data_IF_280275638017
#
_entry.id   IF_280275638017
#
_cell.length_a   1.000
_cell.length_b   1.000
_cell.length_c   1.000
_cell.angle_alpha   90.00
_cell.angle_beta   90.00
_cell.angle_gamma   90.00
#
_symmetry.space_group_name_H-M   'P 1'
#
loop_
_entity.id
_entity.type
_entity.pdbx_description
1 polymer ?
#
# COMPACT_ATOMS: atom_id res chain seq x y z
N UNK A 1 11.07 16.13 -11.53
CA UNK A 1 12.27 15.14 -11.39
C UNK A 1 12.32 14.72 -9.93
N UNK A 2 11.39 13.39 -9.11
CA UNK A 2 11.80 13.81 -7.84
C UNK A 2 13.05 12.84 -7.44
N UNK A 3 12.89 12.64 -6.06
CA UNK A 3 14.07 11.99 -5.41
C UNK A 3 14.29 10.52 -5.79
N UNK A 4 12.79 10.26 -6.44
CA UNK A 4 13.13 8.75 -6.90
C UNK A 4 13.08 8.21 -8.28
N UNK A 5 13.51 9.38 -9.05
CA UNK A 5 14.19 9.46 -10.49
C UNK A 5 15.40 8.88 -10.30
N UNK A 6 15.95 7.79 -10.43
CA UNK A 6 17.30 7.70 -10.49
C UNK A 6 18.02 6.95 -9.65
N UNK A 7 16.99 6.73 -8.58
CA UNK A 7 17.48 6.17 -7.10
C UNK A 7 17.94 4.60 -6.96
N UNK A 8 18.81 4.02 -6.27
CA UNK A 8 18.85 2.29 -6.56
C UNK A 8 17.95 1.79 -5.75
N UNK A 9 16.92 2.24 -5.19
CA UNK A 9 15.28 1.76 -4.83
C UNK A 9 15.47 0.67 -3.37
N UNK A 10 16.98 1.42 -2.58
CA UNK A 10 16.70 1.00 -1.06
C UNK A 10 15.40 0.33 -0.11
N UNK A 11 14.28 1.55 -0.64
CA UNK A 11 13.13 1.38 -0.01
C UNK A 11 12.46 -0.11 -0.41
N UNK A 12 12.52 -0.60 -1.47
CA UNK A 12 12.21 -1.64 -2.53
C UNK A 12 13.03 -2.82 -1.87
N UNK A 13 14.18 -2.68 -1.42
CA UNK A 13 15.02 -4.25 -0.79
C UNK A 13 14.86 -4.37 0.11
N UNK A 14 14.45 -2.89 1.10
CA UNK A 14 13.84 -2.79 2.64
C UNK A 14 12.92 -3.34 3.42
N UNK A 15 11.67 -2.97 2.43
CA UNK A 15 10.14 -2.80 3.03
C UNK A 15 10.02 -3.97 2.33
N UNK A 16 9.31 -4.46 3.53
CA UNK A 16 7.93 -5.22 3.15
C UNK A 16 7.02 -4.97 3.54
N UNK A 17 6.16 -4.29 1.69
CA UNK A 17 5.49 -3.44 1.59
C UNK A 17 3.89 -4.34 1.97
N UNK A 18 3.38 -3.56 2.77
CA UNK A 18 1.91 -3.91 3.16
C UNK A 18 1.36 -3.45 1.69
N UNK A 19 0.16 -4.10 1.68
CA UNK A 19 -0.89 -3.96 0.70
C UNK A 19 -2.51 -4.05 0.81
N UNK A 20 -3.21 -3.55 0.74
CA UNK A 20 -4.44 -4.09 0.23
C UNK A 20 -5.42 -4.24 -0.62
N UNK A 21 -6.51 -5.32 -0.14
CA UNK A 21 -7.17 -5.67 -1.07
C UNK A 21 -7.49 -4.69 -2.34
N UNK A 22 -7.47 -3.33 -2.22
CA UNK A 22 -8.18 -2.32 -3.53
C UNK A 22 -6.28 -2.75 -4.36
N UNK A 23 -5.54 -2.45 -3.59
CA UNK A 23 -3.43 -2.54 -4.14
C UNK A 23 -4.09 -3.67 -4.95
N UNK A 24 -4.29 -4.68 -4.68
CA UNK A 24 -4.02 -5.94 -5.34
C UNK A 24 -4.81 -6.20 -6.39
N UNK A 25 -6.09 -5.81 -5.89
CA UNK A 25 -7.44 -6.19 -7.45
C UNK A 25 -6.93 -4.95 -8.49
N UNK A 26 -6.46 -3.45 -8.10
CA UNK A 26 -5.72 -2.52 -9.07
C UNK A 26 -4.53 -2.79 -9.95
N UNK A 27 -3.74 -3.85 -9.25
CA UNK A 27 -2.22 -4.12 -9.70
C UNK A 27 -2.67 -5.61 -10.46
N UNK A 28 -3.39 -6.38 -10.37
CA UNK A 28 -3.81 -7.84 -10.97
C UNK A 28 -4.57 -6.83 -12.41
N UNK A 29 -5.62 -6.17 -12.29
CA UNK A 29 -5.98 -5.85 -13.45
C UNK A 29 -5.33 -5.07 -15.14
N UNK A 30 -4.46 -4.23 -13.72
CA UNK A 30 -3.32 -3.02 -14.67
C UNK A 30 -2.05 -3.95 -15.01
N UNK A 31 -1.95 -5.13 -14.72
CA UNK A 31 -0.73 -5.95 -15.00
C UNK A 31 -0.93 -7.21 -15.63
N UNK A 32 -2.44 -7.75 -15.79
CA UNK A 32 -2.32 -8.98 -16.06
C UNK A 32 -2.06 -10.36 -15.05
N UNK A 33 -1.44 -9.84 -14.12
CA UNK A 33 -0.83 -11.44 -13.17
C UNK A 33 -1.33 -11.35 -12.14
N UNK A 34 -1.45 -12.57 -12.00
CA UNK A 34 -2.62 -12.66 -10.72
C UNK A 34 -1.78 -13.03 -8.91
N UNK A 35 -2.51 -13.22 -8.05
CA UNK A 35 -2.09 -12.25 -6.83
C UNK A 35 -0.96 -12.95 -6.32
N UNK A 36 -0.81 -14.39 -7.16
CA UNK A 36 0.35 -15.41 -6.40
C UNK A 36 1.21 -14.67 -6.93
N UNK A 37 1.37 -14.22 -8.25
CA UNK A 37 2.63 -13.45 -8.43
C UNK A 37 3.49 -12.38 -7.55
N UNK A 38 2.72 -11.83 -6.98
CA UNK A 38 3.02 -10.62 -6.37
C UNK A 38 3.18 -10.22 -4.38
N UNK A 39 1.98 -11.01 -4.18
CA UNK A 39 1.51 -11.02 -2.89
C UNK A 39 1.84 -12.79 -2.54
N UNK A 40 2.38 -11.95 -0.97
CA UNK A 40 2.89 -12.89 0.22
C UNK A 40 2.16 -12.72 1.60
N UNK A 41 2.27 -13.61 2.30
CA UNK A 41 1.99 -13.22 4.08
C UNK A 41 3.14 -13.17 4.67
N UNK A 42 3.72 -11.90 4.98
CA UNK A 42 5.18 -11.82 5.82
C UNK A 42 4.52 -11.95 7.17
N UNK A 43 5.15 -12.98 8.31
CA UNK A 43 4.92 -13.07 9.39
C UNK A 43 5.26 -12.19 10.38
N UNK A 44 4.52 -11.36 11.29
CA UNK A 44 4.77 -9.73 11.89
C UNK A 44 4.64 -10.35 13.20
N UNK A 45 5.39 -11.91 13.82
CA UNK A 45 5.03 -11.36 15.28
C UNK A 45 5.70 -10.63 16.58
N UNK A 46 6.49 -9.79 15.94
CA UNK A 46 6.97 -8.41 16.47
C UNK A 46 6.66 -7.16 15.84
N UNK A 47 5.73 -7.69 15.01
CA UNK A 47 4.79 -5.80 14.82
C UNK A 47 5.45 -5.13 13.93
N UNK A 48 6.43 -5.47 13.61
CA UNK A 48 7.74 -4.40 12.94
C UNK A 48 7.25 -4.27 11.70
N UNK A 49 6.04 -4.95 11.30
CA UNK A 49 5.66 -4.39 9.54
C UNK A 49 4.06 -4.14 9.44
N UNK A 50 3.24 -4.27 10.43
CA UNK A 50 2.34 -3.62 10.75
C UNK A 50 2.53 -2.44 11.64
N UNK A 51 3.17 -2.12 12.15
CA UNK A 51 3.20 -0.70 13.21
C UNK A 51 1.94 0.02 13.23
N UNK A 52 0.83 -0.81 13.08
CA UNK A 52 -0.34 -0.22 13.61
C UNK A 52 -1.38 0.30 12.69
N UNK A 53 -0.80 0.49 11.62
CA UNK A 53 -1.13 0.91 10.30
C UNK A 53 -1.81 -0.49 9.33
N UNK A 54 -1.14 -1.64 9.22
CA UNK A 54 -1.27 -2.49 8.76
C UNK A 54 -2.31 -3.43 9.10
N UNK A 55 -2.74 -4.04 9.25
CA UNK A 55 -4.19 -5.10 9.84
C UNK A 55 -3.07 -6.60 9.81
N UNK A 56 -3.38 -7.56 11.06
CA UNK A 56 -2.74 -8.62 11.41
C UNK A 56 -3.90 -9.91 10.64
N UNK A 57 -3.42 -10.75 9.84
CA UNK A 57 -4.24 -11.83 9.49
C UNK A 57 -3.94 -13.04 10.39
N UNK A 58 -4.58 -13.86 10.83
CA UNK A 58 -4.30 -15.42 11.33
C UNK A 58 -4.75 -16.36 9.93
N UNK A 59 -4.03 -17.50 10.22
CA UNK A 59 -4.53 -18.52 9.11
C UNK A 59 -3.99 -20.00 9.64
N UNK A 60 -5.45 -20.92 9.57
CA UNK A 60 -5.54 -21.63 9.97
C UNK A 60 -4.01 -23.29 10.46
N UNK A 61 -2.73 -23.18 9.45
CA UNK A 61 -1.78 -23.67 9.24
C UNK A 61 -0.55 -22.80 10.14
N UNK A 62 -1.17 -21.72 10.88
CA UNK A 62 -0.35 -21.31 11.45
C UNK A 62 -0.80 -20.47 12.63
N UNK A 63 -1.69 -21.08 13.32
CA UNK A 63 -2.82 -19.64 13.94
C UNK A 63 -2.25 -18.70 15.43
N UNK A 64 -1.18 -19.22 15.31
CA UNK A 64 -0.32 -18.44 16.51
C UNK A 64 0.19 -17.06 15.93
N UNK A 65 1.15 -17.11 14.62
CA UNK A 65 1.77 -16.33 13.64
C UNK A 65 0.52 -15.35 13.73
N UNK A 66 0.87 -13.57 13.46
CA UNK A 66 0.35 -12.93 13.05
C UNK A 66 1.07 -12.38 11.55
N UNK A 67 0.25 -12.67 10.49
CA UNK A 67 0.53 -12.15 9.00
C UNK A 67 0.11 -10.58 8.84
N UNK A 68 1.04 -10.07 7.96
CA UNK A 68 0.60 -8.89 7.14
C UNK A 68 0.85 -9.34 5.93
N UNK A 69 -0.21 -8.87 4.93
CA UNK A 69 -0.22 -8.55 3.93
C UNK A 69 0.41 -7.96 3.00
N UNK A 70 1.45 -8.54 2.32
CA UNK A 70 2.45 -7.68 1.92
C UNK A 70 2.76 -7.76 0.56
N UNK A 71 3.60 -7.14 -0.70
CA UNK A 71 4.44 -7.45 -1.38
C UNK A 71 5.62 -8.59 -1.26
N UNK A 72 5.50 -9.64 -2.05
CA UNK A 72 6.72 -10.44 -2.25
C UNK A 72 7.65 -9.89 -2.70
N UNK A 73 8.96 -10.80 -2.06
CA UNK A 73 10.11 -9.93 -2.30
C UNK A 73 11.13 -11.40 -3.07
N UNK A 74 11.56 -11.48 -4.15
CA UNK A 74 12.75 -12.16 -4.91
C UNK A 74 14.09 -12.26 -4.58
N UNK A 75 14.85 -13.17 -4.69
CA UNK A 75 16.02 -12.54 -4.79
C UNK A 75 16.57 -11.78 -5.56
N UNK A 76 17.68 -11.07 -5.47
CA UNK A 76 18.36 -10.51 -6.62
C UNK A 76 19.01 -11.09 -7.61
N UNK A 77 18.82 -10.48 -8.87
CA UNK A 77 20.27 -11.20 -9.81
C UNK A 77 21.13 -10.56 -9.82
N UNK A 78 21.42 -8.75 -9.50
CA UNK A 78 22.26 -8.14 -9.46
C UNK A 78 23.24 -8.16 -8.40
N UNK A 79 22.70 -8.42 -7.20
CA UNK A 79 23.13 -8.04 -5.85
C UNK A 79 23.34 -9.79 -5.11
N UNK A 80 24.16 -10.33 -5.21
CA UNK A 80 23.77 -12.04 -4.65
C UNK A 80 23.63 -11.59 -3.12
N UNK A 81 22.99 -12.68 -2.56
CA UNK A 81 22.60 -12.85 -1.31
C UNK A 81 21.62 -11.91 -0.79
N UNK A 82 21.18 -10.69 -1.47
CA UNK A 82 20.15 -9.98 -1.62
C UNK A 82 18.76 -10.10 -2.06
N UNK A 83 17.99 -9.47 -1.21
CA UNK A 83 16.05 -9.41 -1.72
C UNK A 83 16.00 -8.24 -1.95
N UNK A 84 14.51 -8.20 -2.87
CA UNK A 84 13.89 -6.99 -3.25
C UNK A 84 12.59 -7.42 -3.33
N UNK A 85 11.95 -6.28 -3.64
CA UNK A 85 10.42 -6.41 -4.13
C UNK A 85 10.12 -6.81 -5.13
N UNK A 86 8.95 -8.06 -5.42
CA UNK A 86 8.78 -8.47 -7.02
C UNK A 86 9.26 -7.55 -7.72
N UNK A 87 8.78 -6.49 -7.99
CA UNK A 87 8.43 -5.25 -9.30
C UNK A 87 9.25 -4.78 -9.35
N UNK A 88 10.62 -4.45 -8.60
CA UNK A 88 11.71 -3.82 -9.06
C UNK A 88 12.31 -4.05 -10.25
N UNK A 89 13.01 -3.53 -11.28
CA UNK A 89 13.57 -3.73 -12.04
C UNK A 89 15.18 -3.11 -11.55
N UNK A 90 16.33 -3.80 -11.83
CA UNK A 90 17.20 -3.38 -11.27
C UNK A 90 18.60 -3.01 -12.32
N UNK A 91 18.79 -2.22 -12.48
CA UNK A 91 20.08 -1.74 -13.16
C UNK A 91 21.34 -1.59 -13.08
N UNK A 92 22.59 -2.60 -13.61
CA UNK A 92 23.62 -2.52 -12.98
C UNK A 92 24.38 -1.20 -12.59
N UNK A 93 25.37 -0.90 -11.68
CA UNK A 93 25.85 -0.09 -11.23
C UNK A 93 26.56 0.51 -12.39
N UNK A 94 27.19 1.65 -13.23
CA UNK A 94 27.70 2.43 -13.27
C UNK A 94 28.42 3.82 -12.83
N UNK A 95 29.42 4.40 -13.18
CA UNK A 95 30.53 5.32 -12.30
C UNK A 95 29.53 6.83 -12.00
N UNK A 96 28.22 6.81 -12.99
CA UNK A 96 27.11 7.99 -12.07
C UNK A 96 26.33 6.94 -11.12
N UNK A 97 26.26 5.96 -10.97
CA UNK A 97 25.16 5.05 -10.18
C UNK A 97 26.03 4.06 -9.45
N UNK A 98 26.72 4.05 -8.49
CA UNK A 98 27.67 3.50 -8.10
C UNK A 98 26.55 1.91 -7.14
N UNK A 99 25.51 2.31 -7.06
CA UNK A 99 24.68 1.24 -6.34
C UNK A 99 23.70 0.76 -7.55
N UNK A 100 23.44 1.38 -8.55
CA UNK A 100 22.88 0.81 -9.82
C UNK A 100 21.75 1.80 -9.43
N UNK A 101 20.39 1.61 -10.72
CA UNK A 101 19.44 2.48 -10.93
C UNK A 101 18.29 0.94 -9.96
N UNK A 102 17.36 1.52 -9.78
CA UNK A 102 15.93 0.60 -9.02
C UNK A 102 14.65 1.23 -10.38
N UNK A 103 13.79 0.84 -11.32
CA UNK A 103 12.83 0.98 -11.62
C UNK A 103 11.50 0.41 -11.41
N UNK A 104 10.71 1.20 -10.92
CA UNK A 104 9.46 0.28 -10.15
C UNK A 104 8.58 -0.49 -11.79
N UNK A 105 8.38 -2.02 -11.87
CA UNK A 105 7.06 -1.80 -12.87
C UNK A 105 6.18 -1.44 -13.00
N UNK A 106 5.52 -1.17 -11.73
CA UNK A 106 4.34 -1.08 -10.92
C UNK A 106 3.83 0.77 -10.94
N UNK A 107 5.09 1.59 -11.19
CA UNK A 107 4.99 2.76 -10.79
C UNK A 107 3.66 3.40 -10.47
N UNK A 108 3.07 3.43 -12.02
CA UNK A 108 1.81 4.09 -11.87
C UNK A 108 0.81 3.61 -10.81
N UNK A 109 0.79 2.28 -10.30
CA UNK A 109 -0.02 1.45 -9.40
C UNK A 109 0.44 1.13 -8.30
N UNK A 110 1.82 0.96 -7.81
CA UNK A 110 2.31 1.17 -6.96
C UNK A 110 1.34 0.95 -5.64
N UNK A 111 1.14 0.55 -4.72
CA UNK A 111 0.75 0.29 -3.12
C UNK A 111 0.43 2.13 -3.12
N UNK A 112 -0.60 1.70 -1.98
CA UNK A 112 -0.80 3.44 -1.70
C UNK A 112 -0.01 3.51 -0.61
N UNK A 113 0.55 2.46 0.43
CA UNK A 113 1.96 2.61 1.04
C UNK A 113 3.14 2.95 0.29
N UNK A 114 3.54 2.73 -0.59
CA UNK A 114 4.45 3.39 -1.74
C UNK A 114 4.24 5.09 -1.96
N UNK A 115 2.96 5.24 -2.11
CA UNK A 115 2.66 6.17 -2.24
C UNK A 115 2.75 7.44 -1.65
N UNK A 116 2.47 6.96 -0.47
CA UNK A 116 2.87 7.45 0.67
C UNK A 116 3.93 7.69 1.26
N UNK A 117 4.59 7.17 1.21
CA UNK A 117 5.86 7.14 1.86
C UNK A 117 6.73 8.37 1.08
N UNK A 118 7.45 9.16 1.72
CA UNK A 118 8.22 9.30 3.23
C UNK A 118 7.02 9.89 4.52
N UNK A 119 5.93 9.71 4.17
CA UNK A 119 5.14 10.97 5.00
C UNK A 119 3.77 10.41 5.67
N UNK A 120 3.30 11.26 6.33
CA UNK A 120 1.84 10.77 7.47
C UNK A 120 0.90 11.88 7.49
N UNK A 121 0.08 11.52 8.18
CA UNK A 121 -0.74 12.40 8.60
C UNK A 121 -0.27 13.01 9.91
N UNK A 122 -0.53 14.31 10.39
CA UNK A 122 -0.53 14.93 11.87
C UNK A 122 -1.58 14.16 12.59
N UNK A 123 -1.65 14.35 13.75
CA UNK A 123 -2.48 13.68 15.12
C UNK A 123 -4.12 14.13 14.07
N UNK A 124 -4.67 15.83 14.10
CA UNK A 124 -5.97 15.60 13.48
C UNK A 124 -6.60 14.90 11.91
N UNK A 125 -4.93 14.61 11.38
CA UNK A 125 -5.42 14.62 9.72
C UNK A 125 -5.38 15.43 8.53
N UNK A 126 -5.12 16.79 9.27
CA UNK A 126 -5.26 17.50 8.22
C UNK A 126 -3.57 18.08 7.74
N UNK A 127 -2.69 17.53 8.02
CA UNK A 127 -1.72 18.22 7.92
C UNK A 127 -0.90 16.84 7.40
N UNK A 128 0.25 16.69 6.05
CA UNK A 128 0.63 16.07 5.50
C UNK A 128 2.28 16.29 6.43
N UNK A 129 3.11 15.12 7.12
CA UNK A 129 3.63 15.72 7.89
C UNK A 129 5.53 14.55 7.21
N UNK A 130 6.55 15.20 6.94
CA UNK A 130 7.64 14.46 6.45
C UNK A 130 8.02 13.75 7.86
N UNK A 131 7.94 12.44 7.58
CA UNK A 131 9.01 11.49 8.35
C UNK A 131 10.39 11.35 8.05
N UNK A 132 11.30 11.54 9.15
CA UNK A 132 12.80 11.33 9.27
C UNK A 132 12.64 9.63 8.80
N UNK A 133 13.68 9.67 7.31
CA UNK A 133 13.81 8.88 6.99
C UNK A 133 15.20 7.92 7.02
N UNK A 134 15.39 6.90 8.28
CA UNK A 134 16.75 6.56 8.86
C UNK A 134 17.66 6.00 7.54
N UNK A 135 18.64 5.97 7.66
CA UNK A 135 19.61 5.44 6.71
C UNK A 135 19.32 4.10 6.36
N UNK A 136 19.18 3.32 7.81
CA UNK A 136 18.82 1.74 6.88
C UNK A 136 17.47 1.51 7.97
N UNK A 137 17.09 0.66 7.32
CA UNK A 137 15.79 -0.29 8.08
C UNK A 137 15.46 -1.08 8.86
N UNK A 138 17.02 -1.99 7.91
CA UNK A 138 17.21 -3.64 8.10
C UNK A 138 18.80 -3.76 8.98
N UNK A 139 18.91 -4.62 9.82
CA UNK A 139 20.08 -5.26 10.39
C UNK A 139 20.56 -5.47 9.02
N UNK A 140 21.12 -5.02 7.79
CA UNK A 140 21.92 -5.59 7.06
C UNK A 140 22.96 -4.77 6.50
N UNK A 141 23.98 -4.77 6.17
CA UNK A 141 25.26 -4.33 5.96
C UNK A 141 25.36 -3.70 4.80
N UNK A 142 24.25 -4.56 3.94
CA UNK A 142 24.77 -4.25 2.69
C UNK A 142 24.29 -2.73 2.17
N UNK A 143 25.16 -2.23 1.31
CA UNK A 143 24.87 -1.00 0.84
C UNK A 143 23.85 -0.92 0.36
N UNK A 144 23.21 -1.89 -0.69
CA UNK A 144 22.03 -1.46 -1.58
C UNK A 144 20.80 -1.26 -0.68
N UNK A 145 20.83 -1.30 0.78
CA UNK A 145 19.80 -1.06 1.46
C UNK A 145 19.59 0.11 2.06
N UNK A 146 20.96 0.89 1.82
CA UNK A 146 20.43 2.13 2.79
C UNK A 146 19.18 2.77 2.11
N UNK A 147 17.78 3.66 2.86
CA UNK A 147 17.13 3.63 1.79
C UNK A 147 16.90 5.14 0.64
N UNK A 148 17.35 5.84 1.31
CA UNK A 148 17.63 7.21 0.12
C UNK A 148 18.79 7.97 -0.46
N UNK A 149 19.22 8.43 -1.51
CA UNK A 149 20.20 8.80 -1.81
C UNK A 149 20.14 10.06 -0.90
N UNK A 150 19.84 10.80 -0.59
CA UNK A 150 19.29 12.00 0.32
C UNK A 150 18.56 12.09 1.03
N UNK A 151 18.61 12.59 2.97
CA UNK A 151 17.30 13.05 3.21
C UNK A 151 16.03 14.18 2.08
N UNK A 152 14.72 13.60 2.27
CA UNK A 152 13.74 14.40 1.97
C UNK A 152 13.52 15.71 2.79
N UNK A 153 12.78 16.69 1.51
CA UNK A 153 12.64 18.11 2.60
C UNK A 153 11.14 17.84 1.70
N UNK A 154 10.46 18.76 2.47
CA UNK A 154 9.47 18.96 1.94
C UNK A 154 8.91 20.25 0.10
N UNK A 155 10.01 20.45 -0.27
CA UNK A 155 9.71 20.37 -1.92
C UNK A 155 9.96 19.72 -2.90
N UNK A 156 10.48 18.07 -2.12
CA UNK A 156 10.36 16.76 -3.02
C UNK A 156 9.04 16.07 -2.63
N UNK A 157 8.37 16.63 -2.12
CA UNK A 157 6.43 16.45 -2.53
C UNK A 157 5.69 16.94 -2.84
N UNK A 158 4.63 16.83 -3.43
CA UNK A 158 3.35 17.46 -4.61
C UNK A 158 2.60 17.89 -3.35
N UNK A 159 1.96 19.02 -3.00
CA UNK A 159 0.95 19.19 -1.96
C UNK A 159 -0.08 18.55 -2.09
N UNK A 160 -0.86 18.32 -3.67
CA UNK A 160 -1.61 17.66 -3.82
C UNK A 160 -1.67 16.44 -3.92
N UNK A 161 -1.05 15.49 -4.59
CA UNK A 161 -0.79 14.39 -4.55
C UNK A 161 -0.20 13.50 -3.34
N UNK A 162 0.41 14.19 -2.26
CA UNK A 162 0.68 13.47 -1.14
C UNK A 162 -0.27 13.36 -0.16
N UNK A 163 -1.36 14.53 0.12
CA UNK A 163 -2.21 14.38 1.04
C UNK A 163 -3.72 13.52 0.31
N UNK A 164 -3.65 13.44 -0.79
CA UNK A 164 -4.18 12.09 -1.64
C UNK A 164 -4.27 11.07 -1.17
N UNK A 165 -2.75 10.28 -1.51
CA UNK A 165 -2.43 9.45 -1.32
C UNK A 165 -2.43 9.26 0.59
N UNK A 166 -2.21 9.72 1.14
CA UNK A 166 -2.14 9.76 2.95
C UNK A 166 -3.61 9.44 2.70
N UNK A 167 -4.65 9.88 2.23
CA UNK A 167 -5.85 9.75 2.36
C UNK A 167 -6.19 8.53 2.39
N UNK A 168 -6.21 8.28 1.24
CA UNK A 168 -6.16 7.06 0.31
C UNK A 168 -5.63 6.22 1.19
N UNK A 169 -5.00 5.86 1.68
CA UNK A 169 -3.91 5.01 2.40
C UNK A 169 -4.80 4.37 3.92
N UNK A 170 -5.12 5.54 4.51
CA UNK A 170 -5.83 5.74 5.49
C UNK A 170 -7.01 4.74 5.71
N UNK A 171 -7.83 4.99 4.80
CA UNK A 171 -9.10 4.62 4.02
C UNK A 171 -8.76 3.77 3.66
N UNK A 172 -8.47 2.82 2.86
CA UNK A 172 -8.12 1.49 2.42
C UNK A 172 -7.26 0.77 3.80
N UNK A 173 -6.71 1.26 4.74
CA UNK A 173 -6.04 0.68 5.57
C UNK A 173 -7.28 0.49 6.90
N UNK A 174 -7.82 1.70 7.04
CA UNK A 174 -8.96 1.51 8.02
C UNK A 174 -10.23 0.48 7.66
N UNK A 175 -10.31 0.21 5.76
CA UNK A 175 -11.41 -0.72 5.68
C UNK A 175 -10.74 -2.23 5.98
N UNK A 176 -9.50 -2.26 5.63
CA UNK A 176 -8.85 -3.64 5.35
C UNK A 176 -8.45 -4.51 6.53
N UNK A 177 -8.88 -3.25 7.75
CA UNK A 177 -8.46 -4.11 9.16
C UNK A 177 -10.07 -4.34 9.33
N UNK A 178 -11.35 -3.89 8.63
CA UNK A 178 -12.20 -4.67 9.02
C UNK A 178 -12.43 -5.95 8.18
N UNK A 179 -11.93 -6.30 6.91
CA UNK A 179 -11.35 -7.02 6.17
C UNK A 179 -10.90 -8.33 6.94
N UNK A 180 -9.82 -7.84 7.86
CA UNK A 180 -9.07 -8.56 8.47
C UNK A 180 -10.05 -9.21 9.57
N UNK A 181 -10.44 -8.28 10.72
CA UNK A 181 -11.86 -8.76 11.19
C UNK A 181 -12.46 -9.86 11.43
N UNK A 182 -13.07 -9.75 9.65
CA UNK A 182 -13.86 -10.56 9.57
C UNK A 182 -13.36 -11.64 9.11
N UNK A 183 -12.24 -12.14 8.71
CA UNK A 183 -11.04 -12.93 7.98
C UNK A 183 -10.98 -13.84 9.32
N UNK A 184 -10.63 -13.30 10.44
CA UNK A 184 -9.72 -13.91 11.65
C UNK A 184 -11.18 -14.00 12.76
N UNK A 185 -12.35 -14.26 12.47
CA UNK A 185 -13.53 -14.44 13.25
C UNK A 185 -13.68 -16.39 12.70
N UNK A 186 -13.30 -16.70 11.13
CA UNK A 186 -13.35 -17.88 10.79
C UNK A 186 -12.11 -18.02 9.70
N UNK A 187 -11.20 -18.01 9.97
CA UNK A 187 -10.20 -18.07 8.87
C UNK A 187 -9.64 -19.38 8.18
N UNK A 188 -10.28 -19.21 6.93
CA UNK A 188 -9.69 -20.26 5.53
C UNK A 188 -7.75 -20.29 5.68
N UNK A 189 -7.56 -21.14 4.73
CA UNK A 189 -6.48 -21.27 4.02
C UNK A 189 -6.06 -20.65 3.56
N UNK A 190 -4.55 -20.26 3.53
CA UNK A 190 -3.92 -19.41 2.68
C UNK A 190 -4.82 -19.42 1.21
N UNK A 191 -4.62 -20.60 0.24
CA UNK A 191 -5.29 -20.82 -0.89
C UNK A 191 -6.66 -19.87 -1.08
N UNK A 192 -7.30 -19.73 0.02
CA UNK A 192 -9.10 -19.10 -0.74
C UNK A 192 -8.72 -17.79 -0.30
N UNK A 193 -7.86 -16.98 0.11
CA UNK A 193 -7.51 -15.78 0.50
C UNK A 193 -7.86 -14.82 -0.32
N UNK A 194 -7.40 -15.01 -1.86
CA UNK A 194 -8.03 -14.36 -2.99
C UNK A 194 -9.36 -14.66 -3.15
N UNK A 195 -10.25 -15.31 -3.41
CA UNK A 195 -11.74 -15.39 -3.61
C UNK A 195 -12.44 -14.52 -2.62
N UNK A 196 -11.82 -14.85 -1.31
CA UNK A 196 -12.39 -13.86 -0.46
C UNK A 196 -12.43 -12.65 -0.19
N UNK A 197 -10.91 -12.11 -0.83
CA UNK A 197 -10.63 -10.72 -1.09
C UNK A 197 -11.99 -9.99 -2.28
N UNK A 198 -11.91 -11.27 -3.51
CA UNK A 198 -12.75 -10.82 -4.51
C UNK A 198 -14.23 -10.42 -3.98
N UNK A 199 -14.76 -11.35 -3.03
CA UNK A 199 -15.83 -11.48 -3.12
C UNK A 199 -16.26 -10.03 -1.99
N UNK A 200 -15.15 -9.58 -1.02
CA UNK A 200 -15.64 -8.71 -0.29
C UNK A 200 -15.64 -7.24 -0.61
N UNK A 201 -14.45 -7.11 -1.98
CA UNK A 201 -14.47 -6.25 -2.52
C UNK A 201 -15.29 -5.75 -4.01
N UNK A 202 -16.20 -7.42 -3.92
CA UNK A 202 -17.00 -6.50 -5.18
C UNK A 202 -18.60 -6.19 -4.74
N UNK A 203 -18.82 -6.52 -3.26
CA UNK A 203 -19.58 -5.80 -2.65
C UNK A 203 -19.52 -4.65 -1.58
N UNK A 204 -18.43 -3.79 -2.02
CA UNK A 204 -17.77 -2.36 -1.51
C UNK A 204 -18.69 -1.65 -2.46
N UNK A 205 -18.84 -1.68 -3.43
CA UNK A 205 -20.39 -0.55 -3.86
C UNK A 205 -21.24 -1.10 -4.03
N UNK A 206 -22.37 -0.41 -3.22
CA UNK A 206 -23.76 -1.00 -3.76
C UNK A 206 -24.68 -0.23 -4.59
N UNK A 207 -25.45 -0.63 -5.61
CA UNK A 207 -26.01 0.34 -6.22
C UNK A 207 -26.97 0.72 -4.98
N UNK A 208 -27.64 2.14 -4.82
CA UNK A 208 -28.57 2.83 -4.34
C UNK A 208 -29.90 2.12 -4.82
N UNK A 209 -30.85 1.55 -4.07
CA UNK A 209 -31.93 1.42 -4.65
C UNK A 209 -32.79 2.09 -4.47
N UNK A 210 -33.12 2.21 -5.69
CA UNK A 210 -33.98 2.82 -7.07
C UNK A 210 -34.25 4.56 -6.49
N UNK A 211 -34.08 5.16 -7.75
CA UNK A 211 -34.99 6.08 -8.63
C UNK A 211 -34.89 6.01 -9.80
N UNK A 212 -36.06 5.46 -10.25
CA UNK A 212 -36.23 5.71 -11.86
C UNK A 212 -36.54 7.19 -11.88
N UNK A 213 -35.72 8.14 -12.41
CA UNK A 213 -35.37 9.33 -12.60
C UNK A 213 -35.93 9.97 -13.94
N UNK A 214 -36.71 9.94 -14.33
CA UNK A 214 -36.92 11.34 -15.44
C UNK A 214 -35.84 12.23 -15.72
N UNK A 215 -35.75 12.58 -17.45
CA UNK A 215 -34.41 13.26 -17.37
C UNK A 215 -34.64 14.94 -17.09
N UNK A 216 -34.59 15.34 -15.84
CA UNK A 216 -34.75 16.60 -15.52
C UNK A 216 -33.13 16.87 -15.16
N UNK A 217 -33.35 18.42 -15.13
CA UNK A 217 -32.41 19.44 -15.40
C UNK A 217 -30.70 19.44 -14.26
N UNK A 218 -29.80 19.44 -15.19
CA UNK A 218 -28.44 19.72 -14.78
C UNK A 218 -28.57 19.45 -12.94
N UNK A 219 -28.32 18.39 -12.42
CA UNK A 219 -28.20 17.30 -11.39
C UNK A 219 -27.06 18.42 -10.97
N UNK A 220 -27.02 19.44 -9.81
CA UNK A 220 -25.83 19.64 -9.12
C UNK A 220 -25.58 19.37 -8.21
N UNK A 221 -24.47 18.28 -8.10
CA UNK A 221 -23.93 17.34 -7.33
C UNK A 221 -24.09 18.03 -5.76
N UNK A 222 -25.16 17.55 -5.14
CA UNK A 222 -25.30 18.21 -3.43
C UNK A 222 -24.19 17.56 -2.21
N UNK A 223 -22.90 18.45 -2.20
CA UNK A 223 -21.54 18.47 -1.94
C UNK A 223 -22.28 18.18 0.30
N UNK A 224 -22.11 17.23 0.60
CA UNK A 224 -22.43 17.61 1.90
C UNK A 224 -21.35 18.60 2.27
N UNK A 225 -22.10 19.50 3.73
CA UNK A 225 -21.34 20.91 4.35
C UNK A 225 -21.09 19.80 5.49
N UNK A 226 -19.60 20.79 5.53
CA UNK A 226 -19.06 20.09 6.62
C UNK A 226 -19.98 20.00 8.00
N UNK A 227 -19.81 19.07 8.79
CA UNK A 227 -20.72 19.70 9.98
C UNK A 227 -22.30 19.16 9.99
N UNK A 228 -22.85 18.55 8.87
CA UNK A 228 -24.49 18.00 8.53
C UNK A 228 -24.59 16.94 9.03
N UNK A 229 -25.20 16.36 10.59
CA UNK A 229 -25.33 15.36 11.17
C UNK A 229 -26.68 14.45 9.89
N UNK A 230 -26.81 13.11 9.08
CA UNK A 230 -28.09 12.62 8.54
C UNK A 230 -29.00 12.46 9.33
N UNK A 231 -29.97 13.94 9.25
CA UNK A 231 -31.65 13.55 9.77
C UNK A 231 -31.97 12.87 8.86
N UNK A 232 -32.54 10.82 8.44
CA UNK A 232 -33.11 10.34 7.86
C UNK A 232 -34.61 11.28 8.09
N UNK A 233 -35.04 11.41 6.69
CA UNK A 233 -36.86 11.86 6.92
C UNK A 233 -37.17 10.52 7.05
N UNK A 234 -38.28 10.74 7.85
CA UNK A 234 -39.05 9.62 8.49
C UNK A 234 -40.61 10.18 7.13
N UNK A 235 -40.72 9.00 6.70
CA UNK A 235 -41.88 8.62 5.86
C UNK A 235 -41.86 7.87 4.81
#
# INVERSE_FOLDING_TARGET
>A
MGICDGCHAGCCRTFAVPVTGADIIRICRATGLSFWDFVCRWADSDGHIAKDIAPHFHFPDDPQTPFVIALAHTASEVFPRTTKCRFLLECLPDPTHPLGQGRCQVYAHRPAACRAFPTKFDETGELALLQPVPEHARDANEPVYRLCPRPWEPADLDPVETPQSLAVLRYEMAFFGKVADLWNRSPLPWSAFPEFLEFVYSRRILPTASDEAEPSEAFILPLPRPGGTFRAKAA
#
